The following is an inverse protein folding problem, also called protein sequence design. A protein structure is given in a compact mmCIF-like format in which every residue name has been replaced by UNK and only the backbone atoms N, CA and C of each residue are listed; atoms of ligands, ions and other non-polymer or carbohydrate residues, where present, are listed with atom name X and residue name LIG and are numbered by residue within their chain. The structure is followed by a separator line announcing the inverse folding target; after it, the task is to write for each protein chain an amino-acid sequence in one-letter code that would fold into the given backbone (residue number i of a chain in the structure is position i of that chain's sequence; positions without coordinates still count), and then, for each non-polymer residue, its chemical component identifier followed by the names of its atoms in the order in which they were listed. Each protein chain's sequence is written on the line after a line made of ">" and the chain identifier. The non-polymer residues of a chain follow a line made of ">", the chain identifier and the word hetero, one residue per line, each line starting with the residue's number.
data_IF_245078516584
#
_entry.id   IF_245078516584
#
_cell.length_a   1.000
_cell.length_b   1.000
_cell.length_c   1.000
_cell.angle_alpha   90.00
_cell.angle_beta   90.00
_cell.angle_gamma   90.00
#
_symmetry.space_group_name_H-M   'P 1'
#
loop_
_entity.id
_entity.type
_entity.pdbx_description
1 polymer ?
#
# COMPACT_ATOMS: atom_id res chain seq x y z
N UNK A 1 -29.21 4.41 -14.61
CA UNK A 1 -28.25 3.25 -13.83
C UNK A 1 -28.81 3.00 -12.68
N UNK A 2 -29.09 2.16 -12.33
CA UNK A 2 -29.08 1.77 -10.58
C UNK A 2 -27.44 2.22 -10.07
N UNK A 3 -27.78 2.97 -8.65
CA UNK A 3 -26.49 3.12 -8.35
C UNK A 3 -25.60 2.13 -7.89
N UNK A 4 -24.24 1.94 -7.82
CA UNK A 4 -23.48 0.28 -7.80
C UNK A 4 -23.77 1.31 -5.70
N UNK A 5 -24.32 -0.54 -5.10
CA UNK A 5 -24.24 -0.13 -3.35
C UNK A 5 -23.08 -0.25 -2.96
N UNK A 6 -22.21 0.27 -2.28
CA UNK A 6 -21.29 0.16 -1.67
C UNK A 6 -20.47 -1.27 -0.87
N UNK A 7 -19.54 -1.54 -1.30
CA UNK A 7 -18.77 -2.81 -0.75
C UNK A 7 -18.39 -3.08 0.21
N UNK A 8 -18.73 -4.05 1.41
CA UNK A 8 -17.86 -3.48 3.37
C UNK A 8 -16.98 -4.50 2.55
N UNK A 9 -15.43 -3.98 2.27
CA UNK A 9 -14.14 -4.37 2.48
C UNK A 9 -13.24 -4.60 3.12
N UNK A 10 -13.45 -4.18 4.80
CA UNK A 10 -12.98 -3.37 5.58
C UNK A 10 -12.03 -4.85 6.28
N UNK A 11 -13.00 -5.99 6.25
CA UNK A 11 -12.28 -7.38 6.67
C UNK A 11 -10.86 -7.88 6.11
N UNK A 12 -10.47 -7.24 4.81
CA UNK A 12 -9.63 -7.88 3.49
C UNK A 12 -8.49 -6.97 3.86
N UNK A 13 -8.57 -5.68 4.84
CA UNK A 13 -7.43 -5.06 5.04
C UNK A 13 -6.25 -5.75 5.49
N UNK A 14 -6.55 -6.48 6.69
CA UNK A 14 -5.22 -6.81 7.31
C UNK A 14 -4.94 -8.07 6.79
N UNK A 15 -5.61 -8.93 5.25
CA UNK A 15 -5.03 -9.60 4.07
C UNK A 15 -4.20 -9.00 3.47
N UNK A 16 -4.51 -8.37 2.85
CA UNK A 16 -3.56 -7.44 1.89
C UNK A 16 -2.53 -7.03 2.35
N UNK A 17 -2.60 -6.49 4.15
CA UNK A 17 -1.39 -5.80 4.19
C UNK A 17 -0.21 -6.95 4.74
N UNK A 18 -0.40 -8.03 5.06
CA UNK A 18 0.30 -9.03 5.64
C UNK A 18 1.22 -9.68 3.74
N UNK A 19 0.22 -9.89 3.12
CA UNK A 19 0.53 -10.08 1.81
C UNK A 19 1.84 -9.04 1.26
N UNK A 20 1.13 -7.99 1.73
CA UNK A 20 2.43 -7.00 1.12
C UNK A 20 3.53 -6.64 1.77
N UNK A 21 3.29 -7.18 3.49
CA UNK A 21 4.78 -7.31 4.06
C UNK A 21 5.79 -8.42 3.71
N UNK A 22 4.97 -9.45 3.48
CA UNK A 22 5.39 -10.88 2.93
C UNK A 22 6.52 -9.83 1.37
N UNK A 23 5.77 -9.43 0.69
CA UNK A 23 6.63 -9.15 -0.66
C UNK A 23 7.38 -8.58 -0.34
N UNK A 24 7.31 -7.69 0.51
CA UNK A 24 8.28 -6.77 0.36
C UNK A 24 9.68 -6.88 1.68
N UNK A 25 9.22 -8.09 2.49
CA UNK A 25 10.20 -8.47 3.28
C UNK A 25 11.23 -10.09 2.09
N UNK A 26 10.79 -9.92 1.03
CA UNK A 26 11.65 -11.12 0.18
C UNK A 26 12.44 -9.94 -0.66
N UNK A 27 12.67 -8.88 -0.69
CA UNK A 27 13.23 -7.91 -1.32
C UNK A 27 14.74 -7.60 -0.61
N UNK A 28 15.76 -7.90 -1.55
CA UNK A 28 17.53 -7.71 -1.60
C UNK A 28 16.85 -6.38 -0.99
N UNK A 29 18.26 -5.84 -0.68
CA UNK A 29 18.52 -4.07 -0.44
C UNK A 29 18.85 -3.63 -1.76
N UNK A 30 19.23 -3.55 -3.14
CA UNK A 30 19.47 -3.70 -4.25
C UNK A 30 18.00 -3.68 -4.71
N UNK A 31 17.11 -4.53 -4.97
CA UNK A 31 15.53 -4.42 -4.87
C UNK A 31 15.11 -3.44 -4.70
N UNK A 32 15.23 -2.21 -3.88
CA UNK A 32 14.72 -1.52 -3.52
C UNK A 32 15.22 0.05 -4.50
N UNK A 33 16.05 -0.16 -5.00
CA UNK A 33 16.26 1.10 -6.06
C UNK A 33 15.49 0.55 -7.48
N UNK A 34 15.14 -0.61 -7.66
CA UNK A 34 14.89 -0.68 -8.76
C UNK A 34 13.60 -0.12 -9.82
N UNK A 35 13.48 -0.18 -10.67
CA UNK A 35 12.43 1.26 -11.18
C UNK A 35 11.33 0.28 -11.50
N UNK A 36 9.77 0.73 -11.67
CA UNK A 36 8.79 0.27 -11.37
C UNK A 36 7.95 0.72 -12.68
N UNK A 37 6.60 0.10 -12.98
CA UNK A 37 6.14 1.07 -13.87
C UNK A 37 4.77 2.00 -13.71
N UNK A 38 4.98 2.81 -12.69
CA UNK A 38 4.65 3.82 -11.76
C UNK A 38 5.78 5.10 -12.26
N UNK A 39 5.89 5.35 -13.47
CA UNK A 39 6.86 6.40 -14.38
C UNK A 39 8.13 5.91 -13.61
N UNK A 40 8.73 7.02 -13.22
CA UNK A 40 10.37 7.90 -12.67
C UNK A 40 10.38 7.28 -11.05
N UNK A 41 9.26 6.39 -10.31
CA UNK A 41 9.30 5.95 -9.15
C UNK A 41 9.94 4.13 -8.98
N UNK A 42 10.86 4.07 -8.42
CA UNK A 42 11.65 3.47 -7.48
C UNK A 42 10.43 2.42 -6.90
N UNK A 43 10.80 1.23 -6.27
CA UNK A 43 10.22 0.63 -5.22
C UNK A 43 10.25 0.85 -4.28
N UNK A 44 10.94 1.29 -3.75
CA UNK A 44 11.27 2.26 -2.37
C UNK A 44 9.94 3.40 -2.09
N UNK A 45 10.13 4.47 -3.45
CA UNK A 45 8.79 5.29 -3.37
C UNK A 45 7.32 4.80 -3.53
N UNK A 46 7.01 3.78 -4.34
CA UNK A 46 5.98 3.34 -4.12
C UNK A 46 5.52 2.62 -2.62
N UNK A 47 6.59 2.04 -2.02
CA UNK A 47 6.40 1.63 -0.48
C UNK A 47 6.32 2.83 0.46
N UNK A 48 6.96 3.63 0.31
CA UNK A 48 7.27 4.83 1.37
C UNK A 48 5.99 5.62 0.61
N UNK A 49 5.16 5.69 -0.54
CA UNK A 49 3.76 6.22 -0.64
C UNK A 49 2.85 5.63 -0.34
N UNK A 50 2.96 4.51 0.03
CA UNK A 50 2.02 3.30 0.17
C UNK A 50 1.72 3.38 2.14
N UNK A 51 2.82 3.70 2.53
CA UNK A 51 3.09 3.97 3.88
C UNK A 51 2.23 5.08 4.75
N UNK A 52 3.10 6.54 3.83
CA UNK A 52 2.51 7.45 4.00
C UNK A 52 0.66 7.49 3.85
N UNK A 53 0.07 6.93 2.92
CA UNK A 53 -1.33 6.70 3.14
C UNK A 53 -2.32 5.89 4.19
N UNK A 54 -1.41 5.23 5.04
CA UNK A 54 -1.69 4.51 6.30
C UNK A 54 -1.36 5.25 7.22
N UNK A 55 -0.20 5.75 7.49
CA UNK A 55 -0.37 6.95 8.44
C UNK A 55 -1.19 8.11 8.71
N UNK A 56 -1.33 8.41 7.43
CA UNK A 56 -2.34 9.56 7.56
C UNK A 56 -3.55 9.39 7.86
N UNK A 57 -4.11 8.06 7.39
CA UNK A 57 -4.90 7.33 8.26
C UNK A 57 -5.32 7.63 9.73
N UNK A 58 -4.29 7.15 10.42
CA UNK A 58 -3.85 6.60 11.47
C UNK A 58 -4.07 8.02 12.65
N UNK A 59 -3.44 8.57 11.83
CA UNK A 59 -3.00 10.27 12.76
C UNK A 59 -4.78 10.99 12.57
N UNK A 60 -5.16 11.38 11.46
CA UNK A 60 -6.72 11.62 11.10
C UNK A 60 -8.02 11.13 11.79
N UNK A 61 -7.59 9.67 12.82
CA UNK A 61 -8.23 8.94 13.60
C UNK A 61 -8.20 9.67 14.97
N UNK A 62 -6.78 10.14 15.09
CA UNK A 62 -6.59 10.42 16.70
C UNK A 62 -6.66 12.19 17.28
N UNK A 63 -7.55 13.09 16.35
CA UNK A 63 -8.80 13.89 16.22
C UNK A 63 -9.68 13.76 16.30
#
# INVERSE_FOLDING_TARGET
>A
MKPIEPIDTVELFPHVNAALHALLGELADDAWRAPTVCGDWTVRDVAAHLLGGNLGRLVARHH
#
